data_IF_485048871777
#
_entry.id   IF_485048871777
#
_cell.length_a   1.000
_cell.length_b   1.000
_cell.length_c   1.000
_cell.angle_alpha   90.00
_cell.angle_beta   90.00
_cell.angle_gamma   90.00
#
_symmetry.space_group_name_H-M   'P 1'
#
loop_
_entity.id
_entity.type
_entity.pdbx_description
1 polymer ?
#
# COMPACT_ATOMS: atom_id res chain seq x y z
N UNK A 1 -24.41 15.44 18.73
CA UNK A 1 -23.17 14.96 18.34
C UNK A 1 -22.97 13.63 18.49
N UNK A 2 -23.53 12.53 18.03
CA UNK A 2 -23.08 10.89 18.43
C UNK A 2 -21.11 10.67 18.45
N UNK A 3 -20.97 10.44 19.39
CA UNK A 3 -19.63 10.52 19.47
C UNK A 3 -19.35 8.44 18.69
N UNK A 4 -18.87 8.65 17.48
CA UNK A 4 -18.41 7.35 16.85
C UNK A 4 -17.29 6.43 17.74
N UNK A 5 -18.01 5.14 17.99
CA UNK A 5 -17.06 4.29 18.34
C UNK A 5 -15.88 4.05 17.90
N UNK A 6 -15.12 3.40 19.30
CA UNK A 6 -13.40 3.28 18.37
C UNK A 6 -13.02 1.98 17.57
N UNK A 7 -14.51 1.37 17.32
CA UNK A 7 -14.32 -0.01 16.35
C UNK A 7 -14.84 1.03 14.70
N UNK A 8 -15.40 2.11 15.23
CA UNK A 8 -16.80 2.54 13.59
C UNK A 8 -15.10 3.46 13.32
N UNK A 9 -14.10 3.90 13.51
CA UNK A 9 -13.30 4.67 13.55
C UNK A 9 -12.00 4.02 12.52
N UNK A 10 -11.58 2.98 13.14
CA UNK A 10 -10.66 2.09 12.93
C UNK A 10 -11.37 1.27 11.75
N UNK A 11 -12.25 0.89 11.57
CA UNK A 11 -12.85 0.11 10.87
C UNK A 11 -12.87 1.31 9.02
N UNK A 12 -13.37 3.03 9.60
CA UNK A 12 -12.84 3.78 8.62
C UNK A 12 -11.71 4.06 7.92
N UNK A 13 -10.79 3.95 9.17
CA UNK A 13 -9.26 3.90 9.01
C UNK A 13 -8.50 2.41 8.21
N UNK A 14 -9.31 1.53 8.46
CA UNK A 14 -8.58 0.31 7.51
C UNK A 14 -9.56 0.69 5.50
N UNK A 15 -10.74 0.65 5.93
CA UNK A 15 -10.60 1.24 4.26
C UNK A 15 -9.96 2.11 3.74
N UNK A 16 -9.73 3.39 4.54
CA UNK A 16 -8.79 4.12 3.50
C UNK A 16 -7.47 3.79 3.39
N UNK A 17 -7.20 2.74 3.97
CA UNK A 17 -5.62 2.27 3.85
C UNK A 17 -6.14 1.35 2.68
N UNK A 18 -6.88 0.44 3.08
CA UNK A 18 -7.00 -0.32 1.51
C UNK A 18 -6.88 0.36 0.46
N UNK A 19 -7.93 1.47 0.29
CA UNK A 19 -8.05 2.59 -1.06
C UNK A 19 -6.68 3.02 -0.94
N UNK A 20 -5.95 3.41 -0.64
CA UNK A 20 -4.84 3.98 -0.74
C UNK A 20 -3.82 2.97 -1.64
N UNK A 21 -3.45 1.59 -0.64
CA UNK A 21 -2.65 0.54 -1.11
C UNK A 21 -3.28 0.23 -2.63
N UNK A 22 -4.33 0.21 -2.56
CA UNK A 22 -4.82 0.06 -4.35
C UNK A 22 -4.55 0.81 -5.19
N UNK A 23 -4.52 1.73 -5.08
CA UNK A 23 -4.39 3.08 -5.75
C UNK A 23 -2.65 2.84 -6.08
N UNK A 24 -1.77 2.87 -5.15
CA UNK A 24 -0.58 2.68 -5.22
C UNK A 24 0.08 1.47 -6.02
N UNK A 25 -0.32 0.47 -5.57
CA UNK A 25 -0.56 -0.84 -6.41
C UNK A 25 -0.66 -0.46 -8.41
N UNK A 26 -1.99 0.13 -8.26
CA UNK A 26 -2.09 0.86 -10.10
C UNK A 26 -1.33 1.67 -9.94
N UNK A 27 -1.16 2.95 -9.86
CA UNK A 27 -0.03 3.53 -9.03
C UNK A 27 1.34 3.41 -10.23
N UNK A 28 1.80 2.29 -9.86
CA UNK A 28 3.01 1.53 -9.76
C UNK A 28 3.13 0.66 -11.03
N UNK A 29 2.21 -0.04 -11.38
CA UNK A 29 1.61 -0.72 -12.28
C UNK A 29 1.70 0.01 -13.18
N UNK A 30 0.79 1.34 -13.25
CA UNK A 30 1.16 2.61 -14.87
C UNK A 30 2.23 2.29 -14.96
N UNK A 31 2.51 3.16 -14.11
CA UNK A 31 4.20 3.47 -14.15
C UNK A 31 5.17 2.76 -15.00
N UNK A 32 5.23 1.85 -14.63
CA UNK A 32 5.89 0.49 -14.73
C UNK A 32 5.47 0.22 -16.25
N UNK A 33 4.39 0.02 -16.88
CA UNK A 33 3.92 -0.15 -17.95
C UNK A 33 3.87 1.04 -19.12
N UNK A 34 3.60 2.16 -18.54
CA UNK A 34 4.54 2.95 -19.17
C UNK A 34 5.66 3.46 -19.81
N UNK A 35 6.83 3.10 -18.83
CA UNK A 35 8.49 2.85 -18.70
C UNK A 35 8.73 1.78 -20.24
N UNK A 36 8.14 0.57 -19.54
CA UNK A 36 8.31 -0.74 -20.70
C UNK A 36 7.86 -0.49 -22.00
N UNK A 37 6.55 0.26 -22.52
CA UNK A 37 6.06 1.14 -23.42
C UNK A 37 7.40 1.80 -23.97
N UNK A 38 7.72 2.75 -23.77
CA UNK A 38 8.48 3.75 -23.78
C UNK A 38 10.15 3.04 -24.20
N UNK A 39 10.56 1.96 -23.74
CA UNK A 39 12.02 1.02 -23.73
C UNK A 39 10.96 0.35 -25.01
N UNK A 40 9.83 -0.13 -25.42
CA UNK A 40 9.78 -1.08 -26.73
C UNK A 40 9.75 -0.05 -27.79
N UNK A 41 8.97 1.11 -27.70
CA UNK A 41 9.11 2.37 -28.93
C UNK A 41 10.38 2.99 -29.05
N UNK A 42 11.49 2.48 -28.26
CA UNK A 42 13.16 3.01 -28.84
C UNK A 42 13.49 1.90 -29.32
N UNK A 43 13.22 0.81 -29.02
CA UNK A 43 13.91 -0.68 -29.40
C UNK A 43 13.62 -1.00 -30.84
N UNK A 44 11.99 -0.26 -31.24
CA UNK A 44 11.56 -0.65 -32.34
C UNK A 44 11.94 0.69 -33.05
N UNK A 45 12.06 2.18 -32.52
CA UNK A 45 12.86 2.75 -33.58
C UNK A 45 14.21 2.30 -34.32
N UNK A 46 15.37 2.10 -33.23
CA UNK A 46 16.42 1.60 -33.31
C UNK A 46 16.37 0.16 -34.56
N UNK A 47 15.90 -0.38 -34.45
CA UNK A 47 15.44 -1.74 -35.37
C UNK A 47 15.28 -1.02 -36.35
N UNK A 48 13.89 -0.46 -36.92
CA UNK A 48 13.55 -0.21 -37.93
C UNK A 48 15.11 1.44 -38.77
N UNK A 49 15.57 1.67 -37.98
CA UNK A 49 17.10 2.64 -37.93
C UNK A 49 17.88 1.55 -39.32
N UNK A 50 18.04 0.61 -38.54
CA UNK A 50 18.95 -0.92 -39.06
C UNK A 50 18.46 -1.50 -39.83
N UNK A 51 17.26 -1.37 -39.95
CA UNK A 51 16.48 -1.99 -41.02
C UNK A 51 16.94 -1.40 -42.57
N UNK A 52 16.68 -0.11 -42.15
CA UNK A 52 16.69 1.40 -43.48
C UNK A 52 18.38 0.85 -43.66
N UNK A 53 19.36 0.86 -43.06
CA UNK A 53 20.51 0.47 -43.13
C UNK A 53 20.91 -0.71 -44.27
N UNK A 54 20.39 -1.55 -43.45
CA UNK A 54 20.70 -2.62 -44.23
C UNK A 54 20.03 -2.82 -45.91
N UNK A 55 19.03 -2.41 -45.86
CA UNK A 55 18.16 -2.28 -47.02
C UNK A 55 19.27 -0.91 -48.36
N UNK A 56 19.48 -0.28 -47.51
CA UNK A 56 20.53 0.73 -48.22
C UNK A 56 21.80 0.18 -49.03
N UNK A 57 22.57 -0.88 -47.97
CA UNK A 57 23.59 -1.41 -47.85
C UNK A 57 23.55 -2.75 -49.18
N UNK A 58 21.82 -3.24 -49.19
CA UNK A 58 21.32 -4.15 -50.03
C UNK A 58 21.71 -3.43 -51.35
N UNK A 59 21.00 -2.20 -51.84
CA UNK A 59 20.97 -1.75 -52.89
C UNK A 59 22.62 -1.04 -53.75
N UNK A 60 23.77 -0.87 -52.73
CA UNK A 60 24.89 -0.24 -52.69
C UNK A 60 25.48 -1.89 -53.44
N UNK A 61 25.55 -2.99 -52.41
CA UNK A 61 26.24 -3.94 -53.12
C UNK A 61 25.39 -4.99 -54.84
N UNK A 62 23.71 -4.46 -54.83
CA UNK A 62 23.28 -4.84 -55.98
C UNK A 62 23.92 -4.17 -57.29
N UNK A 63 24.29 -2.60 -57.07
CA UNK A 63 24.43 -2.18 -57.98
C UNK A 63 25.76 -2.27 -58.12
N UNK A 64 26.96 -2.55 -56.84
CA UNK A 64 28.17 -3.18 -57.61
C UNK A 64 28.28 -4.43 -58.22
N UNK A 65 27.15 -5.48 -58.32
CA UNK A 65 26.93 -6.67 -58.44
C UNK A 65 26.78 -6.52 -60.29
N UNK A 66 26.00 -5.72 -60.52
CA UNK A 66 26.22 -4.80 -61.82
C UNK A 66 26.92 -4.40 -62.78
N UNK A 67 27.85 -3.72 -61.70
CA UNK A 67 28.95 -3.44 -62.83
C UNK A 67 30.43 -4.24 -62.61
N UNK A 68 30.32 -5.15 -61.84
CA UNK A 68 31.31 -6.57 -62.04
C UNK A 68 31.54 -7.57 -63.07
N UNK A 69 32.37 -7.84 -63.37
CA UNK A 69 32.43 -8.55 -64.52
C UNK A 69 32.20 -9.96 -64.48
N UNK A 70 33.44 -10.55 -63.73
CA UNK A 70 33.28 -12.14 -63.23
C UNK A 70 34.05 -12.52 -61.87
N UNK A 71 35.09 -11.79 -61.51
CA UNK A 71 36.21 -12.09 -60.47
C UNK A 71 35.51 -12.03 -59.44
N UNK A 72 34.77 -10.83 -58.61
CA UNK A 72 34.62 -10.97 -57.55
C UNK A 72 33.04 -11.10 -56.69
N UNK A 73 32.56 -11.52 -58.08
CA UNK A 73 30.79 -11.77 -58.34
C UNK A 73 30.46 -12.52 -57.44
N UNK A 74 30.79 -13.19 -56.84
CA UNK A 74 30.00 -14.82 -55.90
C UNK A 74 30.35 -14.43 -54.56
N UNK A 75 31.71 -13.34 -54.33
CA UNK A 75 31.72 -12.89 -52.68
C UNK A 75 30.49 -11.89 -52.95
N UNK A 76 30.47 -11.00 -53.70
CA UNK A 76 29.15 -10.01 -53.86
C UNK A 76 27.84 -11.28 -53.63
N UNK A 77 27.42 -11.56 -54.23
CA UNK A 77 26.34 -12.73 -54.13
C UNK A 77 26.22 -13.10 -52.54
N UNK A 78 27.45 -13.87 -52.21
CA UNK A 78 27.41 -14.57 -50.92
C UNK A 78 26.80 -13.34 -49.97
N UNK A 79 27.75 -11.92 -49.69
CA UNK A 79 27.33 -10.99 -49.22
C UNK A 79 25.41 -10.56 -49.13
N UNK A 80 25.32 -10.28 -50.41
CA UNK A 80 24.05 -10.31 -50.77
C UNK A 80 23.15 -11.14 -50.09
N UNK A 81 23.62 -12.33 -49.87
CA UNK A 81 22.19 -13.37 -48.98
C UNK A 81 22.68 -13.02 -47.86
N UNK A 82 23.94 -13.06 -47.04
CA UNK A 82 23.82 -12.70 -45.61
C UNK A 82 23.21 -11.52 -45.40
N UNK A 83 23.14 -10.51 -46.20
CA UNK A 83 22.26 -8.90 -45.84
C UNK A 83 20.95 -9.36 -45.78
N UNK A 84 20.62 -10.04 -46.58
CA UNK A 84 19.12 -11.06 -46.82
C UNK A 84 18.88 -11.17 -45.52
N UNK A 85 19.66 -12.12 -44.94
CA UNK A 85 19.15 -13.08 -43.80
C UNK A 85 19.37 -11.79 -42.46
N UNK A 86 20.17 -10.59 -42.26
CA UNK A 86 19.61 -10.18 -41.42
C UNK A 86 18.52 -9.39 -41.56
N UNK A 87 18.44 -8.72 -42.92
CA UNK A 87 17.33 -7.94 -43.05
C UNK A 87 15.90 -9.42 -43.02
N UNK A 88 15.95 -10.10 -42.94
CA UNK A 88 14.67 -11.03 -42.38
C UNK A 88 15.22 -11.32 -40.54
N UNK A 89 16.24 -10.86 -40.36
CA UNK A 89 15.77 -11.39 -38.77
C UNK A 89 15.83 -9.59 -38.01
N UNK A 90 15.87 -8.32 -38.40
CA UNK A 90 15.60 -7.55 -37.91
C UNK A 90 14.21 -7.20 -38.25
N UNK A 91 13.08 -7.61 -39.22
CA UNK A 91 11.73 -7.59 -39.30
C UNK A 91 11.42 -8.87 -38.75
N UNK A 92 11.65 -10.06 -38.55
CA UNK A 92 10.89 -10.66 -37.04
C UNK A 92 11.56 -10.10 -35.64
N UNK A 93 12.53 -9.46 -35.48
CA UNK A 93 12.75 -8.63 -34.07
C UNK A 93 11.48 -7.42 -34.22
N UNK A 94 11.47 -6.61 -35.47
CA UNK A 94 10.23 -5.58 -34.97
C UNK A 94 9.24 -6.22 -34.83
N UNK A 95 8.60 -7.61 -35.45
CA UNK A 95 7.41 -8.13 -35.30
C UNK A 95 7.16 -8.51 -33.86
N UNK A 96 8.01 -9.03 -33.25
CA UNK A 96 8.05 -9.32 -32.11
C UNK A 96 8.19 -8.68 -31.04
N UNK A 97 8.71 -6.90 -31.39
CA UNK A 97 8.75 -5.92 -30.02
C UNK A 97 7.42 -5.36 -30.70
N UNK A 98 6.50 -5.34 -31.71
CA UNK A 98 4.89 -4.96 -31.83
C UNK A 98 4.25 -5.46 -31.10
N UNK A 99 4.32 -6.78 -31.10
CA UNK A 99 3.59 -8.09 -30.78
C UNK A 99 3.58 -7.59 -28.92
N UNK A 100 5.20 -7.73 -28.52
CA UNK A 100 5.26 -6.96 -27.18
C UNK A 100 4.74 -5.51 -26.78
N UNK A 101 4.65 -4.69 -27.73
CA UNK A 101 4.49 -3.41 -27.83
C UNK A 101 2.63 -3.58 -27.31
N UNK A 102 1.55 -3.81 -28.40
CA UNK A 102 0.23 -4.57 -27.97
C UNK A 102 -0.08 -5.20 -26.82
N UNK A 103 0.70 -5.75 -26.09
CA UNK A 103 0.24 -6.56 -24.81
C UNK A 103 0.51 -5.31 -23.60
N UNK A 104 2.22 -4.74 -24.00
CA UNK A 104 1.87 -3.61 -22.89
C UNK A 104 0.59 -2.28 -22.54
N UNK A 105 0.20 -2.79 -24.00
CA UNK A 105 -0.64 -1.60 -24.32
C UNK A 105 -2.11 -1.82 -23.52
N UNK A 106 -2.22 -3.41 -23.47
CA UNK A 106 -3.42 -4.20 -22.89
C UNK A 106 -3.33 -3.72 -21.58
N UNK A 107 -1.93 -4.00 -20.76
CA UNK A 107 -1.91 -3.81 -19.55
C UNK A 107 -2.13 -2.10 -18.80
N UNK A 108 -1.94 -1.09 -19.94
CA UNK A 108 -1.67 0.06 -19.33
C UNK A 108 -3.39 0.46 -19.88
N UNK A 109 -4.32 -0.12 -20.44
CA UNK A 109 -5.93 -0.15 -20.42
C UNK A 109 -5.90 -0.58 -19.85
N UNK A 110 -5.64 -2.25 -18.86
CA UNK A 110 -6.07 -2.26 -17.82
C UNK A 110 -5.96 -1.67 -16.26
N UNK A 111 -4.90 -0.97 -16.40
CA UNK A 111 -4.81 -0.32 -15.34
C UNK A 111 -5.54 1.35 -14.62
N UNK A 112 -5.85 1.64 -16.28
CA UNK A 112 -6.52 2.85 -16.59
C UNK A 112 -7.97 2.92 -16.12
N UNK A 113 -8.45 1.24 -16.93
CA UNK A 113 -9.91 1.20 -16.11
C UNK A 113 -9.80 0.61 -14.77
N UNK A 114 -8.90 0.11 -14.28
CA UNK A 114 -9.04 -0.59 -12.44
C UNK A 114 -8.64 1.44 -12.09
N UNK A 115 -8.08 2.64 -12.33
CA UNK A 115 -7.96 3.43 -12.07
C UNK A 115 -9.38 4.15 -11.92
N UNK A 116 -10.27 4.32 -13.01
CA UNK A 116 -11.12 4.90 -12.99
C UNK A 116 -12.28 4.33 -11.95
N UNK A 117 -12.60 2.97 -12.10
CA UNK A 117 -13.61 2.39 -11.27
C UNK A 117 -12.95 2.58 -9.62
N UNK A 118 -11.82 2.46 -9.72
CA UNK A 118 -12.00 3.22 -8.43
C UNK A 118 -12.15 4.24 -7.84
N UNK A 119 -11.67 5.39 -8.59
CA UNK A 119 -11.99 6.24 -8.56
C UNK A 119 -13.64 7.06 -8.53
N UNK A 120 -14.64 6.12 -9.35
CA UNK A 120 -15.92 5.99 -9.22
C UNK A 120 -16.29 5.59 -7.88
N UNK A 121 -16.09 4.82 -7.32
CA UNK A 121 -16.05 4.25 -5.83
C UNK A 121 -15.55 5.58 -5.02
N UNK A 122 -14.54 6.20 -5.26
CA UNK A 122 -14.55 7.29 -4.16
C UNK A 122 -15.09 8.35 -4.19
N UNK A 123 -15.97 8.54 -5.58
CA UNK A 123 -16.22 9.67 -5.43
C UNK A 123 -18.25 9.19 -4.85
N UNK A 124 -18.55 8.16 -5.66
CA UNK A 124 -19.83 7.71 -4.82
C UNK A 124 -19.70 7.75 -3.35
N UNK A 125 -18.56 7.29 -2.32
CA UNK A 125 -18.02 7.51 -1.08
C UNK A 125 -18.21 8.62 -0.59
N UNK A 126 -17.91 9.73 -2.00
CA UNK A 126 -18.15 11.12 -1.03
C UNK A 126 -19.41 11.88 -1.22
N UNK A 127 -19.70 11.63 -2.68
CA UNK A 127 -21.31 12.04 -2.52
C UNK A 127 -22.45 11.92 -1.40
N UNK A 128 -21.80 10.36 -0.95
CA UNK A 128 -22.58 9.78 0.19
C UNK A 128 -22.38 10.59 1.52
N UNK A 129 -21.66 11.35 1.70
CA UNK A 129 -21.08 12.11 2.81
C UNK A 129 -20.77 13.53 2.46
N UNK A 130 -21.66 14.64 2.29
CA UNK A 130 -21.52 15.61 1.87
C UNK A 130 -20.68 16.56 2.80
N UNK A 131 -21.29 16.50 3.76
CA UNK A 131 -20.34 17.11 5.17
C UNK A 131 -18.77 16.54 5.62
N UNK A 132 -18.56 15.54 4.85
CA UNK A 132 -17.04 15.21 4.59
C UNK A 132 -16.72 15.52 3.34
N UNK A 133 -17.15 15.76 2.56
CA UNK A 133 -16.44 16.21 0.83
C UNK A 133 -16.53 17.59 1.31
N UNK A 134 -17.24 18.47 2.33
CA UNK A 134 -16.81 19.73 2.49
C UNK A 134 -15.78 20.61 3.07
N UNK A 135 -15.69 19.38 4.54
CA UNK A 135 -14.75 19.95 5.11
C UNK A 135 -13.32 19.54 4.49
N UNK A 136 -13.58 18.68 3.34
CA UNK A 136 -12.10 17.74 2.99
C UNK A 136 -11.44 19.47 1.62
N UNK A 137 -12.48 19.74 1.31
CA UNK A 137 -12.41 20.82 0.36
C UNK A 137 -11.82 21.99 0.93
N UNK A 138 -12.62 22.29 2.19
CA UNK A 138 -11.73 23.34 3.18
C UNK A 138 -10.46 23.39 3.43
N UNK A 139 -9.86 21.68 4.31
CA UNK A 139 -8.77 21.51 4.43
C UNK A 139 -7.68 21.20 3.32
N UNK A 140 -8.15 21.07 1.99
CA UNK A 140 -7.13 21.17 1.00
C UNK A 140 -6.97 22.99 0.76
N UNK A 141 -8.13 23.58 0.62
CA UNK A 141 -7.91 25.11 0.40
C UNK A 141 -7.01 25.80 1.37
N UNK A 142 -6.68 25.37 2.81
CA UNK A 142 -5.67 25.56 3.75
C UNK A 142 -4.29 24.78 3.55
N UNK A 143 -4.14 23.62 3.02
CA UNK A 143 -3.25 23.05 2.83
C UNK A 143 -2.72 23.81 1.76
N UNK A 144 -2.86 24.34 0.11
CA UNK A 144 -2.27 24.98 -0.75
C UNK A 144 -1.89 26.06 -0.09
N UNK A 145 -2.89 26.52 1.20
CA UNK A 145 -2.20 28.25 1.46
C UNK A 145 -1.19 27.80 2.55
N UNK A 146 -1.10 26.98 3.42
CA UNK A 146 0.27 26.63 3.96
C UNK A 146 1.52 25.98 3.14
N UNK A 147 0.96 24.81 1.77
CA UNK A 147 2.49 24.83 0.79
C UNK A 147 3.08 26.27 0.18
N UNK A 148 2.05 27.45 -0.15
CA UNK A 148 2.21 29.13 -0.20
C UNK A 148 3.50 29.45 0.66
N UNK A 149 3.09 29.13 2.28
CA UNK A 149 3.46 29.83 2.77
C UNK A 149 5.35 29.24 3.80
N UNK A 150 5.09 27.80 3.18
CA UNK A 150 6.08 27.06 3.88
C UNK A 150 7.83 27.53 3.13
N UNK A 151 7.81 28.05 2.38
CA UNK A 151 9.26 28.41 2.06
C UNK A 151 9.40 29.58 3.11
N UNK A 152 8.37 30.29 3.33
CA UNK A 152 9.22 31.70 3.86
C UNK A 152 9.02 31.58 5.25
N UNK A 153 8.12 30.50 6.16
CA UNK A 153 8.41 30.03 7.36
C UNK A 153 9.68 29.03 7.96
N UNK A 154 10.32 28.55 6.50
CA UNK A 154 11.35 27.64 6.59
C UNK A 154 12.55 28.87 6.48
N UNK A 155 12.62 29.89 5.70
CA UNK A 155 13.60 30.68 5.69
C UNK A 155 13.54 31.91 7.17
N UNK A 156 12.23 31.83 7.82
CA UNK A 156 11.97 32.50 9.36
C UNK A 156 12.81 31.59 10.04
N UNK A 157 12.52 30.57 10.12
CA UNK A 157 12.93 29.58 10.95
C UNK A 157 14.39 29.53 11.52
N UNK A 158 15.12 29.69 9.89
CA UNK A 158 16.25 29.16 9.59
C UNK A 158 17.29 30.69 10.78
N UNK A 159 16.37 31.39 10.19
CA UNK A 159 17.28 32.75 10.35
C UNK A 159 17.06 32.87 12.17
N UNK A 160 15.77 32.78 12.70
CA UNK A 160 15.48 32.66 13.84
C UNK A 160 16.85 31.89 14.73
N UNK A 161 17.09 30.76 14.21
CA UNK A 161 18.16 29.89 14.40
C UNK A 161 19.65 30.32 14.97
N UNK A 162 20.04 31.33 13.38
CA UNK A 162 20.89 31.73 13.77
C UNK A 162 20.85 33.08 14.38
N UNK A 163 19.67 33.79 14.82
CA UNK A 163 19.76 35.10 15.56
C UNK A 163 19.37 34.73 16.87
N UNK A 164 19.20 33.48 17.45
CA UNK A 164 19.09 33.36 19.06
C UNK A 164 19.11 31.91 18.92
N UNK A 165 20.12 31.39 19.14
CA UNK A 165 20.27 29.94 19.66
C UNK A 165 19.98 29.45 20.61
N UNK A 166 19.57 30.53 21.72
CA UNK A 166 18.90 29.80 23.44
C UNK A 166 17.68 29.94 23.17
N UNK A 167 17.00 30.83 22.56
CA UNK A 167 15.34 30.83 22.28
C UNK A 167 15.19 29.62 21.81
N UNK A 168 15.66 29.04 20.88
CA UNK A 168 15.57 27.50 19.88
C UNK A 168 15.70 26.28 21.21
N UNK A 169 17.24 26.61 22.07
CA UNK A 169 17.41 25.49 23.07
C UNK A 169 16.24 25.41 23.81
N UNK A 170 15.75 26.96 24.29
CA UNK A 170 14.77 26.51 25.16
C UNK A 170 13.05 25.70 24.39
N UNK A 171 13.03 26.01 23.19
CA UNK A 171 11.90 25.37 22.30
C UNK A 171 12.10 23.95 22.49
N UNK A 172 13.24 23.62 22.01
CA UNK A 172 13.69 22.05 21.77
C UNK A 172 13.38 21.48 23.19
N UNK A 173 14.04 21.90 25.18
CA UNK A 173 13.76 21.64 25.89
C UNK A 173 12.37 21.12 26.35
N UNK A 174 11.52 22.26 26.01
CA UNK A 174 9.92 22.55 26.43
C UNK A 174 9.39 21.51 25.65
N UNK A 175 9.33 20.82 23.91
CA UNK A 175 8.94 19.67 23.00
C UNK A 175 9.17 18.57 24.07
N UNK A 176 10.59 17.84 24.40
CA UNK A 176 10.96 17.17 25.29
C UNK A 176 10.34 17.39 26.38
N UNK A 177 10.20 17.57 27.34
CA UNK A 177 9.20 17.93 28.59
C UNK A 177 8.39 17.21 28.14
N UNK A 178 7.30 18.08 27.06
CA UNK A 178 5.75 17.40 26.83
C UNK A 178 5.94 16.51 26.44
N UNK A 179 6.81 16.28 25.34
CA UNK A 179 7.25 14.25 24.92
C UNK A 179 7.35 13.12 26.33
N UNK A 180 8.38 13.64 27.23
CA UNK A 180 8.31 13.21 28.21
C UNK A 180 6.97 12.74 29.02
N UNK A 181 6.34 14.00 29.58
CA UNK A 181 4.92 14.18 30.23
C UNK A 181 4.15 13.55 29.45
N UNK A 182 3.98 13.34 28.54
CA UNK A 182 2.41 12.36 27.26
C UNK A 182 3.29 10.77 27.44
N UNK A 183 3.92 10.89 27.64
CA UNK A 183 4.77 9.23 28.19
C UNK A 183 4.42 8.58 29.37
N UNK A 184 4.62 9.63 30.60
CA UNK A 184 4.46 9.47 31.62
C UNK A 184 3.16 9.18 31.70
N UNK A 185 2.20 9.89 31.51
CA UNK A 185 0.95 9.69 31.60
C UNK A 185 0.06 8.35 30.81
N UNK A 186 0.93 8.10 29.59
CA UNK A 186 0.82 6.63 28.60
C UNK A 186 1.03 5.47 29.92
N UNK A 187 1.99 5.54 30.62
CA UNK A 187 2.41 4.41 31.34
C UNK A 187 1.40 4.50 32.36
N UNK A 188 1.24 5.38 33.11
CA UNK A 188 0.53 5.83 34.25
C UNK A 188 -0.98 4.94 33.92
N UNK A 189 -1.82 5.29 32.99
CA UNK A 189 -2.98 5.15 32.19
C UNK A 189 -2.59 3.25 32.10
N UNK A 190 -1.62 2.79 31.50
CA UNK A 190 -1.58 1.49 31.75
C UNK A 190 -1.53 0.70 32.40
N UNK A 191 -0.85 1.08 33.59
CA UNK A 191 -0.84 0.82 35.22
C UNK A 191 -2.21 0.78 35.51
N UNK A 192 -3.18 1.80 35.67
CA UNK A 192 -4.16 1.91 35.91
C UNK A 192 -5.68 0.56 35.39
N UNK A 193 -5.41 0.44 34.16
CA UNK A 193 -5.64 -0.62 33.63
C UNK A 193 -5.76 -2.10 34.07
N UNK A 194 -4.23 -2.37 34.50
CA UNK A 194 -3.58 -3.63 34.69
C UNK A 194 -4.17 -4.11 36.59
N UNK A 195 -3.92 -3.19 37.19
CA UNK A 195 -4.52 -2.90 38.52
C UNK A 195 -5.77 -3.07 38.40
N UNK A 196 -7.06 -2.61 37.82
CA UNK A 196 -8.26 -2.44 37.46
C UNK A 196 -8.63 -4.18 37.26
N UNK A 197 -7.59 -4.88 36.08
CA UNK A 197 -7.68 -6.31 35.93
C UNK A 197 -7.95 -7.44 36.62
N UNK A 198 -6.60 -7.17 37.76
CA UNK A 198 -6.42 -7.99 38.94
C UNK A 198 -7.53 -7.97 40.28
N UNK A 199 -7.88 -6.77 40.13
CA UNK A 199 -9.30 -6.63 41.04
C UNK A 199 -10.35 -7.19 40.48
N UNK A 200 -10.70 -6.79 39.45
CA UNK A 200 -11.66 -7.72 39.09
C UNK A 200 -11.67 -9.19 38.77
N UNK A 201 -10.18 -9.59 38.24
CA UNK A 201 -9.83 -11.89 38.62
C UNK A 201 -10.04 -12.14 39.62
N UNK A 202 -9.80 -11.48 41.16
CA UNK A 202 -9.95 -11.39 42.51
C UNK A 202 -11.35 -11.48 43.00
N UNK A 203 -12.01 -10.77 42.79
CA UNK A 203 -13.27 -10.84 42.76
C UNK A 203 -14.25 -11.73 42.42
N UNK A 204 -13.64 -12.14 41.17
CA UNK A 204 -14.65 -13.58 40.26
C UNK A 204 -13.50 -14.44 41.28
N UNK A 205 -12.32 -15.13 41.15
CA UNK A 205 -12.27 -15.92 42.34
C UNK A 205 -12.84 -15.87 43.43
N UNK A 206 -13.11 -15.38 44.35
CA UNK A 206 -13.60 -14.86 45.65
C UNK A 206 -15.44 -15.50 45.72
N UNK A 207 -16.25 -15.40 44.17
CA UNK A 207 -17.58 -15.64 43.79
C UNK A 207 -17.25 -17.18 43.75
N UNK A 208 -16.40 -17.73 42.89
CA UNK A 208 -16.11 -19.28 42.81
C UNK A 208 -16.15 -19.96 44.24
N UNK A 209 -15.35 -19.43 44.78
CA UNK A 209 -14.95 -19.95 46.23
C UNK A 209 -16.32 -20.00 46.83
N UNK A 210 -16.69 -19.47 46.98
CA UNK A 210 -18.24 -19.32 48.03
C UNK A 210 -19.50 -19.80 47.47
N UNK A 211 -19.52 -20.03 45.93
CA UNK A 211 -20.15 -20.90 45.30
C UNK A 211 -19.93 -21.97 45.78
N UNK A 212 -18.80 -22.58 45.79
CA UNK A 212 -18.27 -24.24 45.95
C UNK A 212 -18.80 -24.28 47.22
N UNK A 213 -18.45 -23.55 48.19
CA UNK A 213 -18.72 -23.78 49.72
C UNK A 213 -19.80 -23.94 49.82
N UNK A 214 -20.91 -23.62 49.18
CA UNK A 214 -22.37 -23.56 49.59
C UNK A 214 -22.61 -24.85 48.57
N UNK A 215 -21.96 -25.50 47.89
CA UNK A 215 -22.42 -26.38 46.73
C UNK A 215 -22.12 -27.56 48.27
N UNK A 216 -20.91 -27.60 48.94
CA UNK A 216 -20.48 -28.64 49.70
C UNK A 216 -21.30 -28.58 51.18
N UNK A 217 -21.74 -27.55 51.30
CA UNK A 217 -22.95 -27.30 52.31
C UNK A 217 -24.14 -27.87 52.32
N UNK A 218 -24.68 -27.88 50.61
CA UNK A 218 -26.18 -28.45 50.63
C UNK A 218 -25.73 -29.86 50.24
N UNK A 219 -24.61 -30.55 49.88
CA UNK A 219 -24.41 -31.58 49.95
C UNK A 219 -24.28 -32.49 51.57
N UNK A 220 -23.66 -31.79 52.22
CA UNK A 220 -23.66 -32.46 53.65
C UNK A 220 -24.86 -32.33 53.94
N UNK A 221 -25.75 -31.09 54.42
CA UNK A 221 -27.08 -32.01 54.12
C UNK A 221 -28.14 -32.41 53.56
N UNK A 222 -28.11 -32.72 52.29
CA UNK A 222 -28.58 -33.82 51.90
C UNK A 222 -28.02 -35.62 52.40
N UNK A 223 -27.27 -35.65 52.22
CA UNK A 223 -26.18 -36.57 53.10
C UNK A 223 -26.96 -36.74 54.51
N UNK A 224 -27.19 -35.67 55.64
CA UNK A 224 -27.84 -36.22 56.75
C UNK A 224 -29.49 -36.16 56.53
N UNK A 225 -29.76 -35.87 55.58
CA UNK A 225 -31.27 -36.35 55.46
C UNK A 225 -31.57 -37.71 55.03
N UNK A 226 -30.55 -38.17 54.10
CA UNK A 226 -30.92 -39.85 53.70
C UNK A 226 -30.18 -40.35 54.92
N UNK A 227 -29.43 -40.50 56.18
CA UNK A 227 -29.13 -40.90 57.20
C UNK A 227 -30.06 -40.97 57.87
N UNK A 228 -30.97 -39.91 58.20
CA UNK A 228 -32.02 -39.84 58.88
C UNK A 228 -33.11 -40.97 58.40
N UNK A 229 -33.41 -40.89 56.52
CA UNK A 229 -34.69 -41.77 56.35
C UNK A 229 -33.96 -43.39 56.45
N UNK A 230 -32.95 -43.50 56.14
CA UNK A 230 -32.13 -45.20 56.60
C UNK A 230 -32.82 -45.29 57.86
N UNK A 231 -32.53 -44.58 59.06
CA UNK A 231 -32.44 -45.13 60.06
C UNK A 231 -33.74 -44.93 60.91
N UNK A 232 -34.71 -44.11 60.26
CA UNK A 232 -36.38 -44.52 60.50
C UNK A 232 -37.10 -46.00 59.33
N UNK A 233 -36.25 -45.95 58.39
CA UNK A 233 -36.64 -47.28 57.84
C UNK A 233 -36.08 -48.63 58.81
N UNK A 234 -35.00 -48.52 59.51
CA UNK A 234 -34.58 -49.68 60.19
C UNK A 234 -35.25 -49.43 61.23
N UNK A 235 -36.25 -48.91 62.26
CA UNK A 235 -36.47 -48.34 63.24
C UNK A 235 -37.62 -49.34 63.13
N UNK A 236 -38.18 -49.53 61.60
CA UNK A 236 -40.05 -49.70 60.81
C UNK A 236 -39.74 -51.01 60.36
N UNK A 237 -38.51 -52.05 60.83
CA UNK A 237 -38.74 -53.74 60.18
C UNK A 237 -38.50 -54.43 61.89
#
# INVERSE_FOLDING_TARGET
MHRKSTSAINSMQRHASKIRSELDEISNGLQHSLAQKESIQRLQVYAEERLSQEKERKKEIEKELSSVSSGTRDQLEFTLDTIYDQINEIRNEIRQRSSTGKKVDKLIEEYTTKKSRLSAKIKKALESKPQVAKTMHKSKKNIVKLEKRLPSLIKTEDNVKKISPESTQLSERRLKHVRRQSLKEKHVRKQKLKEKHVRKQKLKEKHLENQKLKEKHVRKQKLKEKHLENVDKKIRK
#
